data_IF_428511971905
#
_entry.id   IF_428511971905
#
_cell.length_a   1.000
_cell.length_b   1.000
_cell.length_c   1.000
_cell.angle_alpha   90.00
_cell.angle_beta   90.00
_cell.angle_gamma   90.00
#
_symmetry.space_group_name_H-M   'P 1'
#
loop_
_entity.id
_entity.type
_entity.pdbx_description
1 polymer ?
#
# COMPACT_ATOMS: atom_id res chain seq x y z
N UNK A 1 -5.26 1.39 12.41
CA UNK A 1 -6.04 0.99 11.03
C UNK A 1 -4.61 1.25 10.12
N UNK A 2 -4.80 -0.04 9.42
CA UNK A 2 -3.62 -0.45 8.73
C UNK A 2 -3.68 -0.46 7.13
N UNK A 3 -2.87 -0.18 6.78
CA UNK A 3 -3.15 -0.07 4.88
C UNK A 3 -2.31 -0.78 4.27
N UNK A 4 -2.65 -1.08 3.09
CA UNK A 4 -1.49 -2.01 2.10
C UNK A 4 -1.70 -1.13 0.96
N UNK A 5 -0.62 -0.96 0.01
CA UNK A 5 -0.21 -0.13 -1.04
C UNK A 5 0.72 -0.19 -1.53
N UNK A 6 0.74 -1.84 -2.58
CA UNK A 6 1.78 -1.65 -3.29
C UNK A 6 2.46 -1.01 -4.36
N UNK A 7 3.63 -0.47 -4.17
CA UNK A 7 4.13 1.04 -4.94
C UNK A 7 3.61 0.87 -6.70
N UNK A 8 3.75 -0.58 -7.13
CA UNK A 8 3.63 -1.07 -8.63
C UNK A 8 1.75 -1.13 -8.96
N UNK A 9 1.10 -1.04 -8.12
CA UNK A 9 -0.69 -1.32 -8.06
C UNK A 9 -1.11 0.01 -8.57
N UNK A 10 -1.36 0.30 -9.76
CA UNK A 10 -1.76 1.67 -10.19
C UNK A 10 -2.87 2.09 -9.64
N UNK A 11 -3.73 1.31 -8.84
CA UNK A 11 -5.08 2.03 -8.72
C UNK A 11 -4.89 2.48 -7.27
N UNK A 12 -3.82 1.91 -6.00
CA UNK A 12 -3.76 2.94 -5.17
C UNK A 12 -3.11 4.08 -5.10
N UNK A 13 -3.11 5.05 -6.65
CA UNK A 13 -2.22 6.09 -6.91
C UNK A 13 -3.68 6.68 -7.60
N UNK A 14 -4.47 5.91 -7.70
CA UNK A 14 -5.95 7.04 -7.50
C UNK A 14 -6.66 7.44 -6.53
N UNK A 15 -6.07 7.28 -5.03
CA UNK A 15 -6.47 7.52 -3.90
C UNK A 15 -6.51 9.24 -3.57
N UNK A 16 -7.46 9.31 -3.12
CA UNK A 16 -6.75 11.20 -3.13
C UNK A 16 -6.82 11.84 -4.10
N UNK A 17 -7.42 11.18 -5.38
CA UNK A 17 -7.99 11.95 -7.14
C UNK A 17 -8.95 12.82 -6.42
N UNK A 18 -10.10 13.47 -6.52
CA UNK A 18 -11.69 13.92 -6.71
C UNK A 18 -11.56 15.02 -7.43
N UNK A 19 -12.22 14.74 -8.28
CA UNK A 19 -12.92 15.73 -9.37
C UNK A 19 -13.98 15.91 -9.01
N UNK A 20 -14.92 17.43 -8.92
CA UNK A 20 -15.99 17.94 -8.58
C UNK A 20 -16.46 18.15 -10.14
N UNK A 21 -18.01 17.89 -10.40
CA UNK A 21 -18.40 17.50 -11.26
C UNK A 21 -19.53 19.35 -12.02
N UNK A 22 -18.88 19.84 -12.32
CA UNK A 22 -19.48 21.32 -12.23
C UNK A 22 -21.00 20.94 -12.62
N UNK A 23 -21.28 22.23 -11.48
CA UNK A 23 -22.99 22.12 -11.85
C UNK A 23 -24.12 20.79 -11.21
N UNK A 24 -23.46 20.12 -10.80
CA UNK A 24 -24.12 18.84 -10.07
C UNK A 24 -23.66 18.45 -8.42
N UNK A 25 -22.82 19.23 -7.83
CA UNK A 25 -22.45 19.06 -6.65
C UNK A 25 -21.89 17.56 -6.21
N UNK A 26 -21.75 16.76 -7.30
CA UNK A 26 -21.41 15.26 -7.42
C UNK A 26 -19.91 15.47 -7.38
N UNK A 27 -18.99 14.85 -6.39
CA UNK A 27 -17.38 14.47 -6.55
C UNK A 27 -17.55 13.30 -6.98
N UNK A 28 -16.45 12.76 -7.96
CA UNK A 28 -15.63 11.37 -8.47
C UNK A 28 -14.28 11.20 -7.91
N UNK A 29 -14.24 10.31 -7.37
CA UNK A 29 -13.29 10.24 -7.03
C UNK A 29 -12.85 8.69 -5.82
N UNK A 30 -12.01 7.99 -5.87
CA UNK A 30 -11.79 7.54 -4.40
C UNK A 30 -11.39 7.47 -3.12
N UNK A 31 -11.81 8.56 -2.36
CA UNK A 31 -11.44 9.21 -1.22
C UNK A 31 -10.08 9.58 -0.88
N UNK A 32 -9.78 10.19 0.54
CA UNK A 32 -8.85 10.46 0.77
C UNK A 32 -7.73 8.78 0.59
N UNK A 33 -6.62 9.05 0.05
CA UNK A 33 -5.35 8.33 0.35
C UNK A 33 -4.88 7.54 1.89
N UNK A 34 -5.30 6.13 2.34
CA UNK A 34 -5.03 6.13 3.49
C UNK A 34 -3.23 6.05 3.81
N UNK A 35 -2.45 5.46 2.74
CA UNK A 35 -1.33 5.61 2.67
C UNK A 35 -0.40 6.65 2.88
N UNK A 36 -0.91 7.90 2.98
CA UNK A 36 -0.10 9.03 2.53
C UNK A 36 0.19 9.82 4.26
N UNK A 37 1.13 10.43 4.36
CA UNK A 37 1.66 11.19 5.25
C UNK A 37 0.03 11.82 6.02
N UNK A 38 0.30 11.74 7.01
CA UNK A 38 -1.20 12.31 8.05
C UNK A 38 -2.36 11.58 8.15
N UNK A 39 -2.62 11.00 7.39
CA UNK A 39 -3.92 10.34 6.99
C UNK A 39 -4.33 9.41 8.62
N UNK A 40 -2.81 9.03 9.39
CA UNK A 40 -3.07 8.17 10.07
C UNK A 40 -3.19 6.71 10.79
N UNK A 41 -2.87 6.21 9.22
CA UNK A 41 -2.82 4.67 9.09
C UNK A 41 -1.55 4.02 10.15
N UNK A 42 -1.14 2.98 9.68
CA UNK A 42 0.09 2.28 9.31
C UNK A 42 0.06 1.76 7.94
N UNK A 43 0.95 2.10 7.30
CA UNK A 43 1.62 1.46 6.34
C UNK A 43 2.35 -0.20 6.54
N UNK A 44 1.50 -0.99 5.65
CA UNK A 44 2.87 -2.43 5.50
C UNK A 44 3.04 -2.42 3.97
N UNK A 45 4.30 -2.99 3.85
CA UNK A 45 4.77 -3.74 2.85
C UNK A 45 3.89 -4.71 2.01
N UNK A 46 3.55 -3.97 0.35
CA UNK A 46 2.62 -5.02 -0.11
C UNK A 46 3.57 -5.70 -1.14
N UNK A 47 4.63 -5.35 -1.38
CA UNK A 47 5.47 -5.45 -2.78
C UNK A 47 5.37 -6.84 -2.89
N UNK A 48 4.91 -7.21 -4.25
CA UNK A 48 5.01 -8.79 -5.05
C UNK A 48 6.09 -9.28 -5.57
N UNK A 49 7.16 -10.44 -4.78
CA UNK A 49 8.15 -10.69 -5.52
C UNK A 49 7.78 -11.71 -7.20
N UNK A 50 8.95 -10.56 -7.77
CA UNK A 50 9.01 -10.69 -9.27
C UNK A 50 7.98 -10.28 -10.37
N UNK A 51 7.03 -9.47 -10.01
CA UNK A 51 5.99 -9.02 -11.00
C UNK A 51 6.99 -7.98 -11.53
N UNK A 52 6.04 -7.87 -12.99
CA UNK A 52 7.28 -7.59 -14.28
C UNK A 52 6.03 -7.14 -15.26
N UNK A 53 4.89 -6.69 -14.56
CA UNK A 53 4.10 -5.90 -15.56
C UNK A 53 2.71 -5.16 -14.63
N UNK A 54 2.41 -3.82 -15.41
CA UNK A 54 1.64 -2.74 -14.71
C UNK A 54 0.05 -2.91 -14.11
N UNK A 55 -0.13 -4.05 -14.05
CA UNK A 55 -1.48 -4.67 -13.46
C UNK A 55 -1.78 -5.77 -12.42
N UNK A 56 -0.52 -6.59 -12.21
CA UNK A 56 -0.63 -7.80 -12.08
C UNK A 56 -0.67 -7.44 -10.31
N UNK A 57 -0.09 -6.36 -9.75
CA UNK A 57 0.28 -6.23 -8.36
C UNK A 57 -0.95 -5.96 -7.62
N UNK A 58 -2.25 -5.27 -8.49
CA UNK A 58 -3.43 -4.73 -7.92
C UNK A 58 -4.25 -6.01 -7.57
N UNK A 59 -4.23 -7.37 -8.38
CA UNK A 59 -4.66 -8.52 -7.65
C UNK A 59 -3.50 -9.35 -6.80
N UNK A 60 -2.80 -8.83 -6.44
CA UNK A 60 -1.73 -9.83 -6.36
C UNK A 60 -1.55 -9.77 -4.50
N UNK A 61 -2.49 -9.27 -3.82
CA UNK A 61 -2.43 -9.09 -2.52
C UNK A 61 -2.70 -9.99 -1.61
N UNK A 62 -3.20 -11.00 -2.07
CA UNK A 62 -3.53 -12.58 -1.47
C UNK A 62 -2.89 -13.45 -2.13
N UNK A 63 -1.91 -13.16 -2.58
CA UNK A 63 -0.27 -14.33 -3.17
C UNK A 63 -0.41 -15.26 -2.00
N UNK A 64 0.31 -16.50 -1.88
CA UNK A 64 0.74 -17.20 -0.88
C UNK A 64 1.80 -16.83 -0.75
N UNK A 65 2.84 -15.98 0.51
CA UNK A 65 4.15 -16.36 0.97
C UNK A 65 4.71 -14.57 0.09
N UNK A 66 3.62 -13.93 -0.14
CA UNK A 66 3.46 -12.50 -0.20
C UNK A 66 3.67 -11.88 1.18
N UNK A 67 4.03 -10.59 0.87
CA UNK A 67 4.42 -9.75 2.06
C UNK A 67 2.95 -8.90 2.69
N UNK A 68 2.25 -8.41 1.51
CA UNK A 68 0.90 -8.30 2.00
C UNK A 68 -0.35 -9.27 2.91
N UNK A 69 -0.40 -10.52 2.51
CA UNK A 69 -0.70 -12.13 2.88
C UNK A 69 -0.64 -12.28 4.05
N UNK A 70 0.67 -11.85 3.99
CA UNK A 70 1.21 -12.17 5.80
C UNK A 70 0.56 -11.14 6.63
N UNK A 71 1.07 -9.48 6.43
CA UNK A 71 0.89 -8.45 7.41
C UNK A 71 -0.51 -8.44 7.47
N UNK A 72 -1.88 -9.41 6.45
CA UNK A 72 -3.25 -9.07 6.69
C UNK A 72 -3.30 -10.55 7.38
N UNK A 73 -2.83 -11.24 7.85
CA UNK A 73 -3.29 -12.23 8.59
C UNK A 73 -2.14 -12.28 9.79
N UNK A 74 -1.38 -10.78 10.21
CA UNK A 74 -0.76 -10.87 11.76
C UNK A 74 -1.95 -9.59 12.09
N UNK A 75 -2.54 -8.93 11.34
CA UNK A 75 -3.23 -7.33 11.39
C UNK A 75 -4.97 -8.56 11.74
N UNK A 76 -5.70 -9.32 10.85
CA UNK A 76 -6.63 -9.89 11.11
C UNK A 76 -6.67 -10.86 12.86
N UNK A 77 -5.68 -11.34 12.85
CA UNK A 77 -5.05 -11.81 13.82
C UNK A 77 -5.07 -11.38 15.11
N UNK A 78 -4.96 -9.86 15.05
CA UNK A 78 -4.90 -9.42 16.61
C UNK A 78 -3.11 -8.66 16.63
N UNK A 79 -2.35 -9.40 16.15
CA UNK A 79 -1.03 -8.88 16.02
C UNK A 79 -0.24 -7.51 15.05
N UNK A 80 -1.09 -6.79 14.40
CA UNK A 80 -0.39 -6.40 13.69
C UNK A 80 0.96 -5.00 14.20
N UNK A 81 1.15 -4.73 15.52
CA UNK A 81 2.03 -4.57 16.18
C UNK A 81 3.23 -5.05 15.83
N UNK A 82 3.16 -6.24 15.76
CA UNK A 82 4.16 -7.22 15.49
C UNK A 82 4.84 -6.93 13.96
N UNK A 83 4.22 -6.46 13.33
CA UNK A 83 4.61 -5.75 11.96
C UNK A 83 5.45 -4.71 11.88
N UNK A 84 6.23 -3.75 12.69
CA UNK A 84 7.28 -2.90 13.40
C UNK A 84 8.56 -3.79 13.73
N UNK A 85 8.19 -4.75 13.83
CA UNK A 85 9.43 -5.60 14.94
C UNK A 85 9.95 -6.93 13.55
N UNK A 86 8.58 -7.13 12.68
CA UNK A 86 9.13 -8.17 11.56
C UNK A 86 9.34 -7.12 10.32
N UNK A 87 9.62 -6.09 10.85
CA UNK A 87 10.02 -5.23 9.32
C UNK A 87 8.84 -4.83 8.27
N UNK A 88 7.82 -5.24 8.42
CA UNK A 88 6.65 -5.09 7.42
C UNK A 88 5.94 -4.06 7.54
N UNK A 89 6.58 -3.30 7.90
CA UNK A 89 5.82 -1.75 7.96
C UNK A 89 6.87 -0.72 6.72
N UNK A 90 5.86 0.05 6.06
CA UNK A 90 6.60 0.54 4.86
C UNK A 90 6.81 2.09 5.36
N UNK A 91 7.46 3.36 4.98
CA UNK A 91 6.86 4.58 4.89
C UNK A 91 5.73 5.09 4.39
N UNK A 92 5.00 6.11 4.69
CA UNK A 92 3.46 6.57 4.72
C UNK A 92 4.64 7.44 2.90
N UNK A 93 3.63 7.22 2.07
CA UNK A 93 3.97 8.45 0.88
C UNK A 93 4.22 9.44 0.78
N UNK A 94 5.40 10.46 0.40
CA UNK A 94 5.35 12.25 1.04
C UNK A 94 6.31 12.07 2.02
N UNK A 95 6.49 10.79 3.18
CA UNK A 95 7.32 11.10 4.30
C UNK A 95 8.85 10.96 4.11
N UNK A 96 8.85 10.83 2.87
CA UNK A 96 10.61 10.91 2.45
C UNK A 96 11.09 12.48 1.67
N UNK A 97 12.29 12.34 2.13
CA UNK A 97 13.02 13.52 0.93
C UNK A 97 12.78 13.43 -0.62
N UNK A 98 12.70 12.28 -0.85
CA UNK A 98 12.80 12.16 -2.47
C UNK A 98 11.22 12.87 -2.98
N UNK A 99 11.07 13.60 -4.47
CA UNK A 99 10.31 13.51 -4.83
C UNK A 99 9.02 12.39 -4.80
N UNK A 100 7.45 13.62 -4.52
CA UNK A 100 6.78 12.71 -3.74
C UNK A 100 6.07 11.67 -4.51
N UNK A 101 6.71 11.83 -6.47
CA UNK A 101 6.30 10.54 -7.36
C UNK A 101 7.13 9.09 -7.44
N UNK A 102 8.54 8.97 -6.09
CA UNK A 102 9.09 8.24 -6.10
C UNK A 102 9.02 7.33 -4.84
N UNK A 103 8.07 6.40 -4.59
CA UNK A 103 8.22 5.44 -3.03
C UNK A 103 9.30 4.91 -3.16
N UNK A 104 9.95 4.85 -1.90
CA UNK A 104 10.81 3.83 -1.56
C UNK A 104 10.60 2.46 -1.91
N UNK A 105 9.48 2.29 -2.03
CA UNK A 105 9.13 0.81 -1.69
C UNK A 105 8.97 0.46 -3.71
N UNK A 106 9.20 1.17 -4.58
CA UNK A 106 9.28 0.52 -5.56
C UNK A 106 10.60 0.08 -6.19
N UNK A 107 11.58 0.97 -5.54
CA UNK A 107 13.03 0.68 -5.75
C UNK A 107 13.54 -0.79 -5.01
N UNK A 108 12.96 -1.48 -4.06
CA UNK A 108 13.00 -2.79 -3.12
C UNK A 108 12.20 -3.94 -4.16
N UNK A 109 12.71 -5.01 -4.24
CA UNK A 109 12.41 -6.34 -4.30
C UNK A 109 11.30 -6.46 -3.69
N UNK A 110 10.23 -6.99 -3.90
CA UNK A 110 8.85 -7.45 -2.60
C UNK A 110 9.56 -9.08 -2.31
N UNK A 111 9.73 -9.16 -0.82
CA UNK A 111 9.96 -10.74 -0.01
C UNK A 111 9.00 -11.61 -0.40
N UNK A 112 9.43 -12.41 -0.45
CA UNK A 112 8.44 -13.85 -0.78
C UNK A 112 8.72 -14.88 0.61
N UNK A 113 8.18 -15.51 0.51
CA UNK A 113 8.26 -16.81 1.68
C UNK A 113 7.74 -16.68 2.95
N UNK A 114 6.99 -15.67 2.93
CA UNK A 114 6.07 -15.35 4.28
C UNK A 114 5.48 -16.44 4.52
N UNK A 115 5.08 -16.83 5.63
CA UNK A 115 3.86 -17.60 6.70
C UNK A 115 4.12 -17.83 8.17
N UNK A 116 2.83 -18.14 8.26
CA UNK A 116 2.45 -18.62 9.89
C UNK A 116 2.86 -19.91 10.36
#
# INVERSE_FOLDING_TARGET
MYVGAASSDPVTHLGGVQEHVPGTGVTIGLGNDPSVEGYGSTRFKAEVPGATWPWKDHSSYFTPGSESLFSMGDIMSGHGDALEHDHMTAPHRGAYWLPDDIDPETIRPGTGGHAH
#
